data_IF_569957320799
#
_entry.id   IF_569957320799
#
_cell.length_a   1.000
_cell.length_b   1.000
_cell.length_c   1.000
_cell.angle_alpha   90.00
_cell.angle_beta   90.00
_cell.angle_gamma   90.00
#
_symmetry.space_group_name_H-M   'P 1'
#
loop_
_entity.id
_entity.type
_entity.pdbx_description
1 polymer ?
#
# COMPACT_ATOMS: atom_id res chain seq x y z
N UNK A 1 -12.25 7.76 -4.48
CA UNK A 1 -12.58 7.43 -5.74
C UNK A 1 -11.30 8.38 -6.69
N UNK A 2 -11.18 8.32 -8.02
CA UNK A 2 -10.37 9.47 -8.65
C UNK A 2 -10.76 9.85 -9.96
N UNK A 3 -11.12 11.06 -10.16
CA UNK A 3 -11.78 11.78 -11.63
C UNK A 3 -10.76 11.80 -12.24
N UNK A 4 -10.76 11.92 -13.84
CA UNK A 4 -9.66 12.45 -15.04
C UNK A 4 -10.56 13.49 -15.91
N UNK A 5 -9.85 14.53 -15.87
CA UNK A 5 -10.47 15.30 -17.18
C UNK A 5 -9.29 15.77 -17.58
N UNK A 6 -9.95 15.94 -19.38
CA UNK A 6 -8.88 16.51 -20.11
C UNK A 6 -8.80 17.73 -20.70
N UNK A 7 -7.54 18.20 -21.20
CA UNK A 7 -7.36 19.47 -21.39
C UNK A 7 -6.36 19.42 -22.84
N UNK A 8 -6.66 20.39 -23.93
CA UNK A 8 -5.45 20.66 -24.84
C UNK A 8 -4.78 22.53 -24.57
N UNK A 9 -3.49 22.54 -24.41
CA UNK A 9 -2.87 23.90 -24.05
C UNK A 9 -2.20 23.86 -25.63
N UNK A 10 -2.35 25.17 -26.25
CA UNK A 10 -1.07 25.41 -27.00
C UNK A 10 -0.42 26.96 -26.79
N UNK A 11 0.65 26.78 -26.72
CA UNK A 11 1.92 27.53 -25.43
C UNK A 11 2.58 28.11 -26.72
N UNK A 12 2.99 29.53 -26.37
CA UNK A 12 3.87 30.32 -27.44
C UNK A 12 5.53 29.14 -26.96
N UNK A 13 6.44 29.46 -27.95
CA UNK A 13 7.64 28.46 -27.31
C UNK A 13 8.68 29.96 -27.29
N UNK A 14 8.92 30.55 -26.27
CA UNK A 14 10.06 31.59 -26.34
C UNK A 14 10.90 31.82 -27.15
N UNK A 15 11.54 30.77 -27.57
CA UNK A 15 12.84 30.27 -28.70
C UNK A 15 12.57 30.67 -29.75
N UNK A 16 11.19 30.38 -30.18
CA UNK A 16 11.02 29.98 -31.41
C UNK A 16 9.93 30.78 -31.82
N UNK A 17 10.40 31.84 -32.03
CA UNK A 17 9.09 33.01 -32.89
C UNK A 17 7.55 32.27 -33.58
N UNK A 18 6.69 32.27 -33.55
CA UNK A 18 5.77 31.81 -34.38
C UNK A 18 5.29 30.36 -34.52
N UNK A 19 6.93 29.47 -33.57
CA UNK A 19 6.09 27.97 -33.29
C UNK A 19 5.60 27.43 -32.04
N UNK A 20 4.58 27.03 -32.30
CA UNK A 20 3.66 26.23 -30.37
C UNK A 20 4.11 25.44 -30.21
N UNK A 21 4.05 24.91 -29.13
CA UNK A 21 3.87 23.53 -28.32
C UNK A 21 3.18 23.00 -27.75
N UNK A 22 2.29 22.14 -28.84
CA UNK A 22 1.41 21.63 -28.21
C UNK A 22 1.30 21.01 -26.91
N UNK A 23 0.49 20.86 -25.62
CA UNK A 23 0.55 20.44 -24.80
C UNK A 23 -1.40 19.44 -24.29
N UNK A 24 -0.80 18.17 -23.97
CA UNK A 24 -1.77 17.63 -23.49
C UNK A 24 -2.02 18.00 -21.81
N UNK A 25 -2.72 17.50 -21.76
CA UNK A 25 -3.45 17.54 -19.88
C UNK A 25 -4.47 16.53 -19.34
N UNK A 26 -3.76 15.85 -18.72
CA UNK A 26 -4.68 14.91 -17.41
C UNK A 26 -5.00 15.75 -16.31
N UNK A 27 -6.16 16.38 -16.12
CA UNK A 27 -6.17 16.75 -14.63
C UNK A 27 -6.95 15.25 -13.24
N UNK A 28 -6.24 15.47 -12.90
CA UNK A 28 -7.02 14.37 -11.43
C UNK A 28 -7.37 14.90 -10.50
N UNK A 29 -8.44 14.62 -10.29
CA UNK A 29 -9.08 15.14 -9.30
C UNK A 29 -8.87 14.08 -7.93
N UNK A 30 -7.78 14.16 -6.96
CA UNK A 30 -7.86 12.86 -6.32
C UNK A 30 -8.89 13.07 -5.09
N UNK A 31 -10.12 12.61 -4.75
CA UNK A 31 -11.57 12.59 -3.61
C UNK A 31 -10.69 11.88 -2.57
N UNK A 32 -9.96 11.39 -2.51
CA UNK A 32 -8.92 10.68 -0.94
C UNK A 32 -7.78 11.51 -0.70
N UNK A 33 -7.75 12.73 -1.05
CA UNK A 33 -6.38 13.68 -0.58
C UNK A 33 -7.57 15.03 -0.48
N UNK A 34 -7.80 15.41 0.16
CA UNK A 34 -8.31 16.34 0.70
C UNK A 34 -7.40 17.68 1.24
N UNK A 35 -7.24 19.03 0.42
CA UNK A 35 -6.62 20.08 0.68
C UNK A 35 -7.29 21.27 1.41
N UNK A 36 -6.85 21.89 2.41
CA UNK A 36 -8.15 23.09 2.96
C UNK A 36 -8.16 23.84 1.69
N UNK A 37 -9.20 25.04 1.98
CA UNK A 37 -9.84 25.94 0.93
C UNK A 37 -9.06 27.34 0.48
N UNK A 38 -7.96 27.33 0.17
CA UNK A 38 -7.06 28.94 0.21
C UNK A 38 -8.55 29.79 0.48
N UNK A 39 -8.09 31.05 2.14
CA UNK A 39 -9.26 31.73 2.02
C UNK A 39 -9.89 32.72 0.30
N UNK A 40 -10.52 33.29 0.66
CA UNK A 40 -10.66 34.51 -0.74
C UNK A 40 -9.48 35.62 -0.86
N UNK A 41 -8.55 35.81 -1.32
CA UNK A 41 -7.53 36.48 -1.70
C UNK A 41 -8.54 38.05 -1.09
N UNK A 42 -9.58 38.47 -1.81
CA UNK A 42 -10.69 39.44 -0.86
C UNK A 42 -10.64 39.80 0.21
N UNK A 43 -10.59 38.92 1.22
CA UNK A 43 -10.68 38.75 2.48
C UNK A 43 -9.14 39.05 3.41
N UNK A 44 -8.04 39.30 2.52
CA UNK A 44 -7.15 39.54 3.10
C UNK A 44 -6.32 40.54 3.44
N UNK A 45 -6.81 42.07 3.45
CA UNK A 45 -6.06 42.80 3.54
C UNK A 45 -6.42 43.17 5.16
N UNK A 46 -6.41 42.61 6.23
CA UNK A 46 -5.77 42.61 7.60
C UNK A 46 -5.41 40.96 8.58
N UNK A 47 -4.32 41.53 9.11
CA UNK A 47 -4.20 40.48 9.95
C UNK A 47 -5.18 40.39 10.70
N UNK A 48 -5.92 38.77 10.76
CA UNK A 48 -6.96 38.18 11.49
C UNK A 48 -6.90 38.80 13.27
N UNK A 49 -7.29 39.30 13.41
CA UNK A 49 -7.06 38.84 15.18
C UNK A 49 -7.49 37.43 15.04
N UNK A 50 -6.68 36.88 15.89
CA UNK A 50 -7.31 35.73 16.30
C UNK A 50 -8.65 35.42 17.09
N UNK A 51 -9.16 35.89 16.90
CA UNK A 51 -10.85 35.76 17.26
C UNK A 51 -11.83 36.35 16.46
N UNK A 52 -11.09 36.53 14.88
CA UNK A 52 -11.78 36.88 14.27
C UNK A 52 -12.77 36.05 13.14
N UNK A 53 -12.74 34.64 13.55
CA UNK A 53 -13.52 33.53 13.24
C UNK A 53 -14.99 32.95 14.29
N UNK A 54 -14.33 33.60 15.64
CA UNK A 54 -15.86 33.15 16.73
C UNK A 54 -17.21 34.47 16.45
N UNK A 55 -18.00 33.41 16.44
CA UNK A 55 -18.95 34.26 16.39
C UNK A 55 -19.13 35.53 18.02
N UNK A 56 -20.29 36.12 17.75
CA UNK A 56 -19.92 37.29 19.00
C UNK A 56 -20.49 36.43 20.40
N UNK A 57 -21.21 35.31 20.55
CA UNK A 57 -20.72 34.77 21.75
C UNK A 57 -19.71 33.87 21.95
N UNK A 58 -19.24 33.23 21.09
CA UNK A 58 -17.76 32.43 21.29
C UNK A 58 -16.28 33.73 21.50
N UNK A 59 -16.74 34.63 21.36
CA UNK A 59 -15.50 36.05 21.90
C UNK A 59 -15.87 36.15 22.76
N UNK A 60 -17.05 35.94 24.00
CA UNK A 60 -17.67 36.49 24.97
C UNK A 60 -17.02 35.30 25.96
N UNK A 61 -15.67 34.39 26.42
CA UNK A 61 -15.60 33.26 26.80
C UNK A 61 -15.35 33.06 28.26
N UNK A 62 -15.29 34.86 28.70
CA UNK A 62 -15.15 35.21 30.14
C UNK A 62 -16.51 35.28 30.88
N UNK A 63 -17.69 35.29 29.88
CA UNK A 63 -19.04 35.35 31.01
C UNK A 63 -19.57 34.02 31.39
N UNK A 64 -19.65 33.80 32.76
CA UNK A 64 -20.60 32.90 33.82
C UNK A 64 -21.47 32.07 32.59
N UNK A 65 -21.54 30.95 32.25
CA UNK A 65 -22.21 30.12 31.70
C UNK A 65 -21.76 29.55 30.12
N UNK A 66 -20.81 30.32 29.91
CA UNK A 66 -19.98 29.82 28.26
C UNK A 66 -19.85 28.48 28.11
N UNK A 67 -20.33 27.99 27.07
CA UNK A 67 -19.93 26.61 26.41
C UNK A 67 -18.71 26.27 25.43
N UNK A 68 -17.35 25.70 25.52
CA UNK A 68 -16.62 25.44 24.44
C UNK A 68 -17.44 24.69 23.30
N UNK A 69 -17.78 25.38 22.44
CA UNK A 69 -18.23 24.97 21.42
C UNK A 69 -16.81 24.25 20.10
N UNK A 70 -16.99 23.28 19.79
CA UNK A 70 -16.05 22.90 18.65
C UNK A 70 -15.91 23.88 17.41
N UNK A 71 -14.86 24.20 17.39
CA UNK A 71 -14.48 25.16 15.93
C UNK A 71 -15.09 23.94 14.70
N UNK A 72 -15.81 25.34 14.05
CA UNK A 72 -16.12 24.45 12.49
C UNK A 72 -14.89 24.04 11.90
N UNK A 73 -15.26 23.04 11.55
CA UNK A 73 -13.85 21.96 10.68
C UNK A 73 -13.56 22.64 9.20
N UNK A 74 -12.25 23.21 8.96
CA UNK A 74 -11.84 23.92 7.85
C UNK A 74 -12.63 23.19 7.21
N UNK A 75 -12.95 24.00 5.89
CA UNK A 75 -13.66 23.77 4.62
C UNK A 75 -12.33 23.02 3.69
N UNK A 76 -12.76 22.12 2.97
CA UNK A 76 -11.43 20.87 2.64
C UNK A 76 -12.08 20.59 1.01
N UNK A 77 -11.21 20.46 -0.17
CA UNK A 77 -11.65 20.03 -1.61
C UNK A 77 -10.89 19.37 -1.86
N UNK A 78 -11.65 18.53 -2.71
CA UNK A 78 -10.11 17.45 -3.44
C UNK A 78 -9.04 18.11 -4.11
N UNK A 79 -7.65 17.12 -4.27
CA UNK A 79 -6.55 17.58 -4.35
C UNK A 79 -6.72 17.40 -5.84
N UNK A 80 -6.54 18.58 -6.64
CA UNK A 80 -6.37 18.50 -8.18
C UNK A 80 -4.67 18.38 -8.84
N UNK A 81 -4.65 17.34 -9.23
CA UNK A 81 -3.37 17.02 -10.19
C UNK A 81 -2.81 16.89 -11.42
N UNK A 82 -1.97 17.60 -12.15
CA UNK A 82 -2.17 18.34 -13.43
C UNK A 82 -1.30 17.61 -14.14
N UNK A 83 -1.17 16.64 -14.89
CA UNK A 83 0.04 16.21 -15.93
C UNK A 83 -0.15 16.33 -16.73
N UNK A 84 0.90 16.76 -17.42
CA UNK A 84 1.73 17.44 -18.59
C UNK A 84 2.27 16.31 -19.87
N UNK A 85 1.97 16.24 -20.67
CA UNK A 85 2.80 15.68 -21.84
C UNK A 85 2.47 16.50 -23.06
N UNK A 86 3.87 15.99 -24.12
CA UNK A 86 3.82 16.51 -25.05
C UNK A 86 3.76 15.73 -26.50
N UNK A 87 3.29 14.62 -25.73
CA UNK A 87 2.81 12.99 -26.23
C UNK A 87 1.50 13.41 -27.50
N UNK A 88 1.92 13.45 -29.33
CA UNK A 88 0.55 13.70 -29.51
C UNK A 88 -1.01 12.79 -29.65
N UNK A 89 -0.75 11.54 -29.11
CA UNK A 89 -1.90 10.81 -29.32
C UNK A 89 -2.48 10.31 -28.15
N UNK A 90 -1.59 10.15 -27.20
CA UNK A 90 -1.77 9.56 -25.67
C UNK A 90 -3.50 10.08 -24.98
N UNK A 91 -4.50 9.72 -24.72
CA UNK A 91 -5.68 9.13 -24.06
C UNK A 91 -5.27 10.07 -22.54
N UNK A 92 -5.93 10.85 -22.09
CA UNK A 92 -6.05 11.20 -20.58
C UNK A 92 -6.52 10.34 -19.48
N UNK A 93 -7.39 9.21 -19.71
CA UNK A 93 -7.29 8.45 -18.90
C UNK A 93 -6.02 7.27 -18.62
N UNK A 94 -5.42 7.26 -20.03
CA UNK A 94 -4.10 6.70 -20.33
C UNK A 94 -3.35 7.42 -19.24
N UNK A 95 -3.04 8.32 -19.80
CA UNK A 95 -1.69 9.35 -19.63
C UNK A 95 -1.70 9.04 -17.72
N UNK A 96 -3.11 9.07 -16.97
CA UNK A 96 -3.18 9.42 -15.82
C UNK A 96 -2.79 8.00 -14.90
N UNK A 97 -3.32 6.96 -15.52
CA UNK A 97 -2.64 5.56 -15.33
C UNK A 97 -1.58 5.34 -15.27
N UNK A 98 -0.74 5.69 -16.47
CA UNK A 98 0.93 5.74 -16.81
C UNK A 98 1.85 6.57 -15.38
N UNK A 99 1.05 7.61 -15.11
CA UNK A 99 1.65 8.39 -13.98
C UNK A 99 1.52 7.82 -12.62
N UNK A 100 0.18 7.01 -12.39
CA UNK A 100 -0.12 6.71 -11.00
C UNK A 100 0.82 5.29 -11.24
N UNK A 101 0.97 4.58 -12.09
CA UNK A 101 1.54 3.31 -12.37
C UNK A 101 3.32 3.40 -12.05
N UNK A 102 3.48 4.37 -12.91
CA UNK A 102 5.18 5.24 -12.95
C UNK A 102 5.79 4.94 -11.48
N UNK A 103 4.91 5.22 -10.22
CA UNK A 103 5.38 5.49 -8.76
C UNK A 103 5.94 4.13 -8.29
N UNK A 104 4.88 2.88 -8.22
CA UNK A 104 5.42 1.51 -7.52
C UNK A 104 6.39 1.08 -8.38
N UNK A 105 6.87 1.42 -10.09
CA UNK A 105 8.55 1.08 -10.25
C UNK A 105 9.43 1.86 -10.21
N UNK A 106 9.37 3.14 -10.20
CA UNK A 106 10.07 3.92 -9.66
C UNK A 106 10.84 3.49 -8.38
N UNK A 107 9.99 3.43 -7.17
CA UNK A 107 10.16 3.47 -5.79
C UNK A 107 10.12 1.41 -5.91
N UNK A 108 10.76 0.99 -6.53
CA UNK A 108 11.27 -0.36 -6.10
C UNK A 108 12.41 -0.64 -6.34
N UNK A 109 12.63 -0.01 -7.62
CA UNK A 109 13.92 0.44 -8.10
C UNK A 109 15.24 0.91 -7.12
N UNK A 110 14.17 2.14 -6.42
CA UNK A 110 15.26 3.10 -5.47
C UNK A 110 15.19 1.76 -4.52
N UNK A 111 14.41 1.03 -3.77
CA UNK A 111 14.37 0.02 -2.72
C UNK A 111 15.42 -0.81 -3.44
N UNK A 112 15.16 -1.39 -3.84
CA UNK A 112 16.82 -2.42 -4.94
C UNK A 112 17.93 -1.90 -5.04
N UNK A 113 18.41 -1.06 -5.12
CA UNK A 113 19.32 -0.45 -4.78
C UNK A 113 20.05 0.31 -3.28
N UNK A 114 18.83 0.68 -2.84
CA UNK A 114 18.82 0.72 -0.94
C UNK A 114 19.37 -0.29 -0.19
N UNK A 115 18.49 -1.52 -0.40
CA UNK A 115 18.42 -2.56 0.38
C UNK A 115 19.47 -3.22 0.85
N UNK A 116 20.55 -2.75 -0.01
CA UNK A 116 22.51 -4.00 -0.21
C UNK A 116 23.12 -2.65 1.31
N UNK A 117 22.87 -1.71 1.12
CA UNK A 117 23.04 -0.78 1.73
C UNK A 117 22.43 -0.37 3.98
N UNK A 118 21.46 -1.74 3.43
CA UNK A 118 20.69 -1.58 5.49
C UNK A 118 19.15 -0.83 4.77
N UNK A 119 18.82 0.27 4.20
CA UNK A 119 18.37 1.38 4.04
C UNK A 119 17.05 0.62 3.39
N UNK A 120 15.84 0.57 4.13
CA UNK A 120 14.70 0.35 4.01
C UNK A 120 13.69 1.38 4.28
N UNK A 121 13.86 2.48 3.37
CA UNK A 121 13.16 3.75 3.40
C UNK A 121 12.51 3.70 2.13
N UNK A 122 10.73 4.29 2.81
CA UNK A 122 9.95 4.25 1.57
C UNK A 122 10.09 6.11 1.37
N UNK A 123 10.31 6.41 0.25
CA UNK A 123 10.88 7.47 -0.29
C UNK A 123 9.63 8.22 -0.87
N UNK A 124 8.51 7.60 -0.83
CA UNK A 124 7.09 8.25 -1.32
C UNK A 124 6.28 9.35 -1.92
N UNK A 125 5.60 9.52 -2.77
CA UNK A 125 5.01 10.61 -2.87
C UNK A 125 3.38 10.37 -2.08
N UNK A 126 3.43 9.51 -1.78
CA UNK A 126 2.19 9.08 -1.08
C UNK A 126 2.33 8.69 0.45
N UNK A 127 4.11 8.50 0.81
CA UNK A 127 4.01 7.82 1.92
C UNK A 127 3.49 6.42 2.26
N UNK A 128 2.68 5.93 1.26
CA UNK A 128 2.18 4.26 1.06
C UNK A 128 3.23 3.59 1.14
N UNK A 129 3.19 2.29 1.47
CA UNK A 129 4.25 1.34 1.36
C UNK A 129 4.25 0.54 0.33
N UNK A 130 5.46 0.83 -0.06
CA UNK A 130 5.72 0.00 -1.40
C UNK A 130 6.26 -1.66 -1.17
N UNK A 131 5.67 -2.47 -1.44
CA UNK A 131 6.26 -3.55 -1.09
C UNK A 131 7.53 -4.05 -2.16
N UNK A 132 8.38 -3.91 -2.06
CA UNK A 132 9.47 -4.54 -2.77
C UNK A 132 9.21 -5.67 -3.67
N UNK A 133 9.64 -5.63 -4.95
CA UNK A 133 9.43 -6.96 -5.72
C UNK A 133 10.58 -7.89 -5.44
N UNK A 134 11.19 -7.76 -4.80
CA UNK A 134 12.42 -8.50 -4.45
C UNK A 134 12.36 -9.16 -3.20
N UNK A 135 11.50 -8.34 -2.80
CA UNK A 135 11.59 -9.04 -0.83
C UNK A 135 10.14 -10.03 -1.27
N UNK A 136 9.02 -9.83 -2.18
CA UNK A 136 7.63 -10.39 -2.74
C UNK A 136 8.44 -12.06 -3.15
N UNK A 137 9.24 -11.78 -4.28
CA UNK A 137 9.93 -13.35 -4.76
C UNK A 137 10.61 -13.83 -3.40
N UNK A 138 10.94 -13.43 -3.23
CA UNK A 138 12.05 -14.27 -1.88
C UNK A 138 10.86 -14.62 -0.58
N UNK A 139 9.78 -14.33 -0.10
CA UNK A 139 8.69 -14.53 0.29
C UNK A 139 8.47 -15.69 -0.51
N UNK A 140 8.07 -15.67 -1.49
CA UNK A 140 6.90 -16.67 -2.45
C UNK A 140 8.26 -18.10 -2.23
N UNK A 141 8.98 -18.24 -2.45
CA UNK A 141 10.06 -18.92 -2.40
C UNK A 141 10.83 -19.72 -1.39
N UNK A 142 10.59 -18.81 -0.24
CA UNK A 142 10.41 -19.27 1.43
C UNK A 142 9.45 -19.94 1.60
N UNK A 143 8.23 -19.21 1.60
CA UNK A 143 7.07 -20.01 1.49
C UNK A 143 6.73 -21.51 1.05
N UNK A 144 7.20 -21.83 -0.31
CA UNK A 144 7.23 -23.03 -1.45
C UNK A 144 8.19 -23.99 -0.87
N UNK A 145 9.16 -23.02 -0.01
CA UNK A 145 9.97 -24.27 0.78
C UNK A 145 9.70 -24.92 2.25
N UNK A 146 9.09 -23.98 3.35
CA UNK A 146 8.17 -23.89 4.46
C UNK A 146 7.48 -25.24 3.95
N UNK A 147 6.48 -25.13 2.96
CA UNK A 147 5.58 -26.37 2.72
C UNK A 147 5.43 -27.49 2.26
N UNK A 148 6.91 -27.59 1.57
CA UNK A 148 7.38 -28.61 1.30
C UNK A 148 8.22 -29.38 2.28
N UNK A 149 9.11 -28.69 3.02
CA UNK A 149 9.48 -29.16 4.29
C UNK A 149 8.23 -30.21 5.34
N UNK A 150 7.04 -29.08 5.45
CA UNK A 150 6.15 -29.18 6.00
C UNK A 150 5.71 -30.63 5.65
N UNK A 151 5.51 -30.92 4.35
CA UNK A 151 4.94 -32.05 3.59
C UNK A 151 5.96 -33.33 3.90
N UNK A 152 7.48 -33.11 3.80
CA UNK A 152 8.08 -33.97 3.84
C UNK A 152 8.08 -34.59 5.18
N UNK A 153 8.02 -33.51 6.11
CA UNK A 153 8.09 -33.86 7.59
C UNK A 153 6.59 -34.70 8.20
N UNK A 154 5.72 -34.46 7.96
CA UNK A 154 4.30 -35.29 7.93
C UNK A 154 4.43 -36.97 7.07
N UNK A 155 5.18 -36.98 5.76
CA UNK A 155 5.35 -37.97 5.53
C UNK A 155 6.29 -38.99 6.29
N UNK A 156 6.79 -38.46 6.40
CA UNK A 156 8.23 -39.21 7.47
C UNK A 156 7.52 -39.55 8.50
N UNK A 157 6.59 -38.95 9.34
CA UNK A 157 6.10 -39.28 10.73
C UNK A 157 4.99 -40.38 10.38
N UNK A 158 4.16 -40.25 9.14
CA UNK A 158 3.28 -41.32 8.71
C UNK A 158 4.13 -42.93 8.42
N UNK A 159 5.67 -42.86 7.39
CA UNK A 159 6.33 -43.61 7.83
C UNK A 159 6.74 -44.66 8.94
N UNK A 160 7.40 -43.82 9.63
CA UNK A 160 7.61 -43.64 11.05
C UNK A 160 6.40 -44.72 12.13
N UNK A 161 5.38 -44.07 12.02
CA UNK A 161 4.31 -44.95 12.45
C UNK A 161 4.00 -45.81 11.95
N UNK A 162 3.98 -46.58 10.40
CA UNK A 162 3.27 -47.65 10.18
C UNK A 162 4.81 -48.32 10.20
N UNK A 163 5.91 -48.30 10.23
CA UNK A 163 7.43 -48.94 11.01
C UNK A 163 6.85 -49.52 11.76
N UNK A 164 6.43 -48.40 13.06
CA UNK A 164 6.57 -48.88 14.58
C UNK A 164 5.10 -49.78 15.01
N UNK A 165 4.07 -49.81 14.01
CA UNK A 165 2.72 -50.71 14.33
C UNK A 165 3.21 -51.88 13.21
N UNK A 166 4.37 -52.05 12.34
CA UNK A 166 4.79 -53.32 11.73
C UNK A 166 5.22 -54.01 12.66
N UNK A 167 6.35 -53.42 13.42
CA UNK A 167 7.58 -53.44 13.99
C UNK A 167 6.09 -54.44 15.48
N UNK A 168 5.72 -53.71 16.47
CA UNK A 168 4.52 -54.34 17.27
C UNK A 168 3.06 -55.66 16.77
N UNK A 169 3.72 -55.73 15.37
CA UNK A 169 2.76 -56.83 14.98
C UNK A 169 3.58 -57.55 15.56
N UNK A 170 5.07 -57.87 14.47
CA UNK A 170 5.81 -58.82 14.86
C UNK A 170 6.13 -59.70 16.04
N UNK A 171 6.25 -58.37 16.83
CA UNK A 171 6.54 -58.71 18.16
C UNK A 171 5.48 -60.00 18.83
N UNK A 172 4.45 -59.23 18.64
CA UNK A 172 2.71 -59.91 18.69
C UNK A 172 2.92 -61.22 18.24
N UNK A 173 3.05 -61.52 17.30
CA UNK A 173 3.26 -62.58 16.51
C UNK A 173 4.15 -63.71 17.18
N UNK A 174 5.75 -63.16 17.45
CA UNK A 174 6.60 -64.00 17.91
C UNK A 174 6.35 -64.34 19.49
N UNK A 175 5.75 -63.51 20.15
CA UNK A 175 5.23 -63.77 21.68
C UNK A 175 4.35 -64.62 21.58
N UNK A 176 3.41 -64.68 20.64
CA UNK A 176 2.07 -65.91 20.42
C UNK A 176 2.43 -67.72 19.91
N UNK A 177 3.94 -67.73 19.05
CA UNK A 177 4.47 -68.75 18.28
C UNK A 177 5.52 -69.33 20.03
N UNK A 178 5.53 -68.79 21.15
CA UNK A 178 6.40 -69.16 22.26
C UNK A 178 5.21 -69.86 23.14
N UNK A 179 4.21 -70.68 23.32
CA UNK A 179 3.89 -71.47 24.00
C UNK A 179 4.39 -72.73 24.16
N UNK A 180 4.96 -73.19 24.89
CA UNK A 180 5.60 -74.84 25.19
C UNK A 180 4.51 -75.87 24.82
N UNK A 181 4.81 -76.17 24.28
CA UNK A 181 3.79 -77.66 23.97
C UNK A 181 4.37 -78.87 24.99
N UNK A 182 3.08 -79.24 25.56
CA UNK A 182 2.79 -79.76 27.15
C UNK A 182 3.54 -81.21 26.75
N UNK A 183 4.37 -81.69 27.51
CA UNK A 183 4.85 -83.08 27.86
C UNK A 183 3.93 -84.53 27.74
N UNK A 184 3.12 -84.94 26.73
CA UNK A 184 2.39 -85.77 27.14
C UNK A 184 3.08 -87.14 27.81
N UNK A 185 2.61 -87.27 29.30
CA UNK A 185 3.34 -88.39 29.69
C UNK A 185 2.56 -89.73 29.47
N UNK A 186 3.87 -90.95 28.85
CA UNK A 186 3.37 -92.55 29.31
C UNK A 186 3.75 -92.75 30.56
#
# INVERSE_FOLDING_TARGET
>A
MREVACARLALPRPDHPGEVLSLRVALIRDLRRLVPVPPNPEDGERPPRWDADLGRTERRWWEDGWQATAAPATQTTPKLIPIVTTAETIDAVELAHTYIHRWPAQENIIKDYLRPLGLDTNHGYAKEPVVNSELAKRQVVLEGRTQRLEHLAQASRARLTDLRDQDQQLQAGKACGAQPRPLEQM
#
